data_IF_221265763690
#
_entry.id   IF_221265763690
#
_cell.length_a   1.000
_cell.length_b   1.000
_cell.length_c   1.000
_cell.angle_alpha   90.00
_cell.angle_beta   90.00
_cell.angle_gamma   90.00
#
_symmetry.space_group_name_H-M   'P 1'
#
loop_
_entity.id
_entity.type
_entity.pdbx_description
1 polymer ?
#
# COMPACT_ATOMS: atom_id res chain seq x y z
N UNK A 1 -36.50 -12.36 3.67
CA UNK A 1 -34.91 -11.76 3.10
C UNK A 1 -34.40 -12.67 2.57
N UNK A 2 -33.65 -12.07 1.44
CA UNK A 2 -33.16 -13.33 0.68
C UNK A 2 -31.73 -13.75 0.39
N UNK A 3 -31.16 -15.13 1.12
CA UNK A 3 -29.76 -14.85 1.01
C UNK A 3 -29.10 -15.63 0.24
N UNK A 4 -28.33 -15.58 0.01
CA UNK A 4 -27.25 -15.94 -1.22
C UNK A 4 -25.99 -16.34 -0.62
N UNK A 5 -25.67 -17.61 -1.15
CA UNK A 5 -24.97 -18.70 -0.43
C UNK A 5 -23.72 -18.83 -1.62
N UNK A 6 -23.05 -18.27 -1.46
CA UNK A 6 -21.65 -18.67 -2.19
C UNK A 6 -20.39 -18.32 -1.68
N UNK A 7 -19.04 -19.08 -2.19
CA UNK A 7 -17.78 -18.66 -1.50
C UNK A 7 -17.54 -17.70 -2.22
N UNK A 8 -17.28 -17.25 -2.94
CA UNK A 8 -16.77 -16.04 -4.04
C UNK A 8 -17.49 -14.61 -3.56
N UNK A 9 -16.74 -13.83 -2.86
CA UNK A 9 -17.30 -12.40 -2.57
C UNK A 9 -17.53 -11.75 -4.24
N UNK A 10 -17.05 -11.69 -5.23
CA UNK A 10 -17.19 -11.31 -6.45
C UNK A 10 -18.26 -11.29 -7.19
N UNK A 11 -18.15 -13.09 -7.41
CA UNK A 11 -19.77 -13.56 -7.92
C UNK A 11 -20.88 -13.11 -7.08
N UNK A 12 -20.86 -12.98 -5.55
CA UNK A 12 -22.05 -12.41 -4.79
C UNK A 12 -22.04 -11.17 -5.26
N UNK A 13 -21.46 -10.10 -4.95
CA UNK A 13 -21.56 -8.76 -5.49
C UNK A 13 -22.07 -8.52 -6.95
N UNK A 14 -22.26 -9.28 -8.25
CA UNK A 14 -22.48 -9.02 -9.11
C UNK A 14 -23.69 -9.77 -9.44
N UNK A 15 -24.19 -10.77 -8.59
CA UNK A 15 -25.49 -11.29 -8.34
C UNK A 15 -26.73 -9.87 -7.49
N UNK A 16 -25.58 -9.11 -6.24
CA UNK A 16 -26.80 -8.74 -5.80
C UNK A 16 -26.85 -7.33 -6.75
N UNK A 17 -25.70 -6.95 -7.92
CA UNK A 17 -25.93 -5.77 -8.37
C UNK A 17 -26.85 -5.48 -9.30
N UNK A 18 -26.72 -7.19 -10.41
CA UNK A 18 -28.24 -7.27 -11.35
C UNK A 18 -28.89 -7.68 -11.17
N UNK A 19 -29.52 -8.12 -9.69
CA UNK A 19 -30.74 -8.39 -8.80
C UNK A 19 -31.24 -6.61 -8.25
N UNK A 20 -30.22 -6.42 -8.17
CA UNK A 20 -30.63 -4.97 -7.75
C UNK A 20 -31.25 -3.36 -9.24
N UNK A 21 -30.27 -3.85 -10.21
CA UNK A 21 -30.71 -3.14 -11.59
C UNK A 21 -31.60 -3.92 -12.06
N UNK A 22 -32.32 -5.20 -11.83
CA UNK A 22 -33.36 -5.88 -12.31
C UNK A 22 -34.55 -5.32 -11.98
N UNK A 23 -34.43 -5.06 -10.43
CA UNK A 23 -35.77 -4.55 -9.63
C UNK A 23 -36.08 -3.46 -9.33
N UNK A 24 -34.57 -2.40 -10.27
CA UNK A 24 -34.59 -0.70 -10.02
C UNK A 24 -34.87 -0.41 -8.46
N UNK A 25 -33.95 -1.44 -7.71
CA UNK A 25 -33.83 -1.13 -6.19
C UNK A 25 -33.21 0.27 -5.87
N UNK A 26 -32.89 1.13 -5.49
CA UNK A 26 -32.08 2.35 -5.43
C UNK A 26 -30.88 2.06 -4.61
N UNK A 27 -31.33 1.54 -2.98
CA UNK A 27 -30.76 1.37 -2.08
C UNK A 27 -31.04 0.30 -1.75
N UNK A 28 -29.94 -0.53 -1.17
CA UNK A 28 -29.58 -2.29 -0.45
C UNK A 28 -28.96 -2.08 0.51
N UNK A 29 -29.36 -2.20 1.79
CA UNK A 29 -28.38 -3.13 2.77
C UNK A 29 -28.06 -4.21 3.07
N UNK A 30 -26.90 -4.63 2.84
CA UNK A 30 -26.66 -6.21 3.18
C UNK A 30 -25.77 -6.54 4.34
N UNK A 31 -25.73 -7.47 4.94
CA UNK A 31 -25.04 -8.23 5.47
C UNK A 31 -24.34 -9.09 4.69
N UNK A 32 -22.61 -9.30 5.36
CA UNK A 32 -21.57 -10.56 4.54
C UNK A 32 -20.80 -11.44 5.17
N UNK A 33 -20.54 -12.06 5.66
CA UNK A 33 -19.85 -13.23 6.00
C UNK A 33 -19.15 -14.10 5.18
N UNK A 34 -17.42 -13.68 4.94
CA UNK A 34 -16.51 -14.21 4.02
C UNK A 34 -15.52 -14.79 5.09
N UNK A 35 -15.49 -15.39 6.06
CA UNK A 35 -13.99 -15.63 6.83
C UNK A 35 -12.74 -16.13 6.06
N UNK A 36 -12.70 -16.60 4.86
CA UNK A 36 -11.70 -16.78 4.27
C UNK A 36 -11.04 -15.65 3.23
N UNK A 37 -12.08 -14.95 3.07
CA UNK A 37 -11.50 -13.49 2.29
C UNK A 37 -11.22 -12.73 3.02
N UNK A 38 -12.14 -12.83 4.49
CA UNK A 38 -11.57 -11.48 5.42
C UNK A 38 -10.07 -11.89 6.00
N UNK A 39 -9.62 -13.10 6.51
CA UNK A 39 -8.43 -13.46 6.75
C UNK A 39 -7.44 -12.78 5.81
N UNK A 40 -7.44 -13.55 4.37
CA UNK A 40 -6.53 -13.06 3.16
C UNK A 40 -6.19 -11.51 3.30
N UNK A 41 -7.56 -10.69 3.46
CA UNK A 41 -7.59 -9.19 3.59
C UNK A 41 -6.84 -8.85 4.81
N UNK A 42 -7.17 -9.31 5.89
CA UNK A 42 -6.32 -8.90 7.13
C UNK A 42 -4.70 -9.29 6.62
N UNK A 43 -4.45 -9.92 6.53
CA UNK A 43 -2.89 -10.54 6.15
C UNK A 43 -2.40 -9.39 4.95
N UNK A 44 -3.29 -9.26 4.11
CA UNK A 44 -3.00 -7.88 3.05
C UNK A 44 -2.68 -6.61 3.84
N UNK A 45 -3.79 -6.12 4.92
CA UNK A 45 -3.26 -4.84 5.45
C UNK A 45 -2.19 -5.28 6.11
N UNK A 46 -1.64 -6.10 7.10
CA UNK A 46 -0.38 -6.21 7.84
C UNK A 46 0.82 -6.10 6.57
N UNK A 47 0.87 -6.80 5.82
CA UNK A 47 2.03 -7.06 4.51
C UNK A 47 2.09 -5.31 4.29
N UNK A 48 0.63 -4.98 4.14
CA UNK A 48 1.00 -3.66 3.34
C UNK A 48 1.44 -2.44 4.67
N UNK A 49 1.53 -2.90 5.53
CA UNK A 49 1.66 -2.00 7.01
C UNK A 49 3.64 -2.14 6.82
N UNK A 50 3.94 -3.38 6.68
CA UNK A 50 5.02 -4.12 6.61
C UNK A 50 5.81 -3.28 5.18
N UNK A 51 5.91 -3.19 4.62
CA UNK A 51 6.12 -2.58 3.55
C UNK A 51 6.09 -0.76 3.42
N UNK A 52 5.31 -0.43 4.20
CA UNK A 52 4.90 0.81 4.46
C UNK A 52 6.72 1.59 5.43
N UNK A 53 6.66 0.74 6.12
CA UNK A 53 8.22 0.45 6.98
C UNK A 53 9.15 0.45 6.73
N UNK A 54 9.21 -0.74 5.78
CA UNK A 54 10.45 -1.07 4.79
C UNK A 54 10.51 0.16 3.80
N UNK A 55 9.55 0.78 3.38
CA UNK A 55 9.96 1.64 2.14
C UNK A 55 10.21 3.28 2.95
N UNK A 56 10.37 3.50 4.04
CA UNK A 56 10.48 4.48 5.09
C UNK A 56 11.92 4.25 5.30
N UNK A 57 12.48 3.49 5.92
CA UNK A 57 13.79 3.02 6.12
C UNK A 57 14.64 2.96 4.76
N UNK A 58 14.44 2.17 4.03
CA UNK A 58 14.83 2.47 2.61
C UNK A 58 15.15 4.37 1.74
N UNK A 59 13.87 4.86 2.43
CA UNK A 59 13.89 6.39 1.78
C UNK A 59 14.91 7.27 2.72
N UNK A 60 14.87 7.15 3.68
CA UNK A 60 16.48 7.62 5.02
C UNK A 60 17.78 7.39 4.34
N UNK A 61 17.75 5.77 4.37
CA UNK A 61 19.01 5.21 3.75
C UNK A 61 19.29 5.78 2.12
N UNK A 62 18.83 5.75 1.35
CA UNK A 62 19.03 6.69 0.02
C UNK A 62 19.32 8.34 0.52
N UNK A 63 18.59 8.94 1.24
CA UNK A 63 18.79 10.12 1.46
C UNK A 63 20.13 10.28 2.46
N UNK A 64 20.72 9.25 3.13
CA UNK A 64 21.68 9.48 3.82
C UNK A 64 22.67 9.24 3.10
N UNK A 65 22.38 8.29 2.27
CA UNK A 65 24.10 8.00 0.69
C UNK A 65 23.94 9.11 -0.28
N UNK A 66 23.01 9.98 -0.30
CA UNK A 66 23.18 11.01 -0.96
C UNK A 66 23.56 11.80 -0.54
N UNK A 67 23.58 12.73 1.00
CA UNK A 67 24.36 13.40 1.34
C UNK A 67 25.77 12.85 1.63
N UNK A 68 26.31 12.54 1.95
CA UNK A 68 27.58 11.72 2.07
C UNK A 68 28.46 11.58 0.60
N UNK A 69 27.67 11.26 -0.44
CA UNK A 69 28.15 11.81 -1.77
C UNK A 69 28.68 13.12 -1.85
N UNK A 70 27.28 14.24 -1.27
CA UNK A 70 27.94 15.66 -1.62
C UNK A 70 28.80 15.67 -0.78
N UNK A 71 28.88 15.40 0.32
CA UNK A 71 30.30 15.60 1.33
C UNK A 71 31.53 15.23 0.75
N UNK A 72 31.45 13.58 0.13
CA UNK A 72 32.67 13.51 -0.18
C UNK A 72 33.15 14.06 -1.71
N UNK A 73 32.30 14.33 -1.99
CA UNK A 73 32.75 15.51 -3.90
C UNK A 73 33.11 16.23 -3.00
N UNK A 74 32.48 17.56 -2.53
CA UNK A 74 33.09 18.73 -1.78
C UNK A 74 34.73 18.32 -1.26
N UNK A 75 34.72 17.57 -0.30
CA UNK A 75 36.01 17.09 0.05
C UNK A 75 37.23 16.47 -0.80
N UNK A 76 36.69 16.13 -1.62
CA UNK A 76 37.94 15.33 -2.77
C UNK A 76 37.84 16.71 -3.81
N UNK A 77 37.28 17.89 -3.80
CA UNK A 77 38.00 18.78 -4.93
C UNK A 77 38.69 19.37 -3.87
N UNK A 78 38.53 19.86 -2.75
CA UNK A 78 39.27 20.44 -1.84
C UNK A 78 40.63 19.99 -2.10
N UNK A 79 40.78 18.58 -1.95
CA UNK A 79 41.85 17.71 -1.54
C UNK A 79 42.91 18.20 -3.20
N UNK A 80 41.63 18.32 -4.08
CA UNK A 80 42.37 18.46 -5.63
C UNK A 80 42.93 19.56 -6.15
N UNK A 81 42.42 20.60 -5.29
CA UNK A 81 42.36 22.14 -5.53
C UNK A 81 44.09 22.60 -4.49
N UNK A 82 44.49 21.61 -3.50
CA UNK A 82 45.13 21.56 -2.46
C UNK A 82 46.38 21.09 -2.93
N UNK A 83 46.27 20.12 -4.22
CA UNK A 83 47.34 19.18 -4.95
C UNK A 83 47.66 18.20 -4.24
N UNK A 84 46.56 17.73 -3.60
CA UNK A 84 46.86 16.14 -2.49
C UNK A 84 46.68 15.32 -3.23
N UNK A 85 47.25 14.96 -4.72
CA UNK A 85 46.18 13.76 -5.26
C UNK A 85 46.33 12.48 -4.83
N UNK A 86 46.89 12.21 -4.13
CA UNK A 86 47.39 10.46 -3.89
C UNK A 86 45.02 10.79 -2.80
N UNK A 87 45.37 11.71 -1.46
CA UNK A 87 44.23 11.63 -0.99
C UNK A 87 42.91 11.93 -1.69
N UNK A 88 43.00 12.66 -2.80
CA UNK A 88 42.03 13.05 -4.00
C UNK A 88 41.57 11.66 -4.39
N UNK A 89 42.23 10.50 -5.35
CA UNK A 89 41.75 9.86 -5.55
C UNK A 89 41.43 8.94 -4.85
N UNK A 90 41.95 9.00 -3.45
CA UNK A 90 41.18 7.90 -2.34
C UNK A 90 39.53 7.97 -2.17
N UNK A 91 39.53 9.41 -2.22
CA UNK A 91 37.88 10.41 -2.43
C UNK A 91 37.33 9.94 -3.10
N UNK A 92 37.41 10.03 -4.53
CA UNK A 92 37.00 9.91 -5.39
C UNK A 92 36.44 7.92 -5.65
N UNK A 93 37.23 7.47 -4.99
CA UNK A 93 37.11 5.68 -5.43
C UNK A 93 36.18 5.63 -4.18
N UNK A 94 36.37 6.02 -3.29
CA UNK A 94 35.17 5.74 -1.47
C UNK A 94 33.60 6.14 -2.90
N UNK A 95 33.46 7.79 -3.60
CA UNK A 95 32.24 7.92 -3.95
C UNK A 95 32.01 7.43 -5.06
N UNK A 96 32.90 6.65 -5.79
CA UNK A 96 32.24 5.74 -7.08
C UNK A 96 31.74 4.45 -6.18
N UNK A 97 32.23 3.24 -5.26
CA UNK A 97 31.18 2.75 -4.42
C UNK A 97 30.47 3.23 -3.90
N UNK A 98 29.95 4.49 -3.03
CA UNK A 98 28.80 4.78 -2.50
C UNK A 98 27.79 5.12 -3.89
N UNK A 99 28.38 5.64 -4.76
CA UNK A 99 27.59 5.66 -5.88
C UNK A 99 27.16 4.38 -6.69
N UNK A 100 28.00 4.04 -6.69
CA UNK A 100 27.76 2.33 -7.12
C UNK A 100 26.10 1.57 -6.06
N UNK A 101 26.83 2.07 -4.63
CA UNK A 101 25.49 1.46 -3.57
C UNK A 101 24.49 1.77 -3.91
N UNK A 102 24.34 3.36 -3.73
CA UNK A 102 23.13 4.35 -4.01
C UNK A 102 22.36 3.59 -5.48
N UNK A 103 22.96 3.33 -6.40
CA UNK A 103 22.04 3.00 -8.14
C UNK A 103 21.53 1.64 -7.07
N UNK A 104 22.17 0.08 -6.33
CA UNK A 104 21.68 -1.00 -6.16
C UNK A 104 20.38 -0.48 -4.96
N UNK A 105 20.68 0.24 -3.97
CA UNK A 105 19.75 0.80 -2.88
C UNK A 105 18.35 1.39 -3.99
N UNK A 106 18.98 2.35 -4.78
CA UNK A 106 17.19 2.93 -5.23
C UNK A 106 16.53 1.91 -6.49
N UNK A 107 17.20 0.69 -7.20
CA UNK A 107 16.48 -0.21 -7.86
C UNK A 107 15.58 -1.18 -6.81
N UNK A 108 16.45 -1.39 -5.86
CA UNK A 108 15.26 -1.87 -4.63
C UNK A 108 14.15 -0.91 -3.95
N UNK A 109 14.58 -0.02 -3.67
CA UNK A 109 13.01 0.96 -3.57
C UNK A 109 11.87 1.18 -4.61
N UNK A 110 12.74 0.54 -6.28
CA UNK A 110 11.62 0.71 -7.03
C UNK A 110 10.90 -0.37 -6.71
N UNK A 111 11.63 -1.60 -6.68
CA UNK A 111 10.88 -2.82 -6.49
C UNK A 111 10.18 -3.10 -5.33
N UNK A 112 10.39 -2.39 -4.10
CA UNK A 112 9.83 -1.89 -2.92
C UNK A 112 8.36 -1.23 -3.35
N UNK A 113 8.34 0.07 -3.66
CA UNK A 113 7.76 1.17 -4.36
C UNK A 113 6.48 -0.26 -5.48
N UNK A 114 6.76 -0.77 -5.98
CA UNK A 114 6.18 -1.79 -7.20
C UNK A 114 5.25 -2.38 -6.11
N UNK A 115 5.34 -3.35 -5.53
CA UNK A 115 4.91 -4.15 -4.51
C UNK A 115 3.61 -3.56 -3.84
N UNK A 116 4.41 -2.74 -3.00
CA UNK A 116 3.54 -1.70 -2.07
C UNK A 116 2.23 -1.56 -2.94
N UNK A 117 2.64 -0.50 -4.33
CA UNK A 117 1.40 -0.35 -4.81
C UNK A 117 0.72 -1.52 -5.77
N UNK A 118 1.53 -2.72 -5.43
CA UNK A 118 0.35 -3.74 -6.35
C UNK A 118 -0.95 -4.29 -5.17
N UNK A 119 -0.07 -4.15 -3.44
CA UNK A 119 -0.92 -4.73 -2.44
C UNK A 119 -1.63 -3.59 -2.12
N UNK A 120 -1.36 -2.01 -2.80
CA UNK A 120 -2.60 -1.32 -2.29
C UNK A 120 -4.03 -1.18 -3.67
N UNK A 121 -3.26 -1.56 -4.68
CA UNK A 121 -4.41 -2.12 -5.85
C UNK A 121 -5.83 -3.48 -5.28
N UNK A 122 -4.62 -4.10 -4.65
CA UNK A 122 -5.73 -5.22 -4.27
C UNK A 122 -6.49 -4.76 -2.86
N UNK A 123 -5.90 -4.57 -2.34
CA UNK A 123 -7.00 -4.09 -0.66
C UNK A 123 -7.64 -2.83 -1.05
N UNK A 124 -7.52 -1.85 -2.53
CA UNK A 124 -8.76 -1.18 -2.57
C UNK A 124 -10.04 -1.96 -3.61
N UNK A 125 -9.33 -3.25 -4.72
CA UNK A 125 -10.70 -3.94 -5.00
C UNK A 125 -11.10 -4.70 -4.46
N UNK A 126 -10.65 -5.18 -3.23
CA UNK A 126 -11.28 -5.79 -1.76
C UNK A 126 -12.49 -5.34 -1.38
N UNK A 127 -12.15 -3.87 -0.97
CA UNK A 127 -13.00 -2.50 -0.51
C UNK A 127 -14.10 -2.31 -1.68
N UNK A 128 -13.72 -2.86 -2.47
CA UNK A 128 -15.18 -2.45 -3.72
C UNK A 128 -15.95 -3.24 -4.30
N UNK A 129 -15.28 -4.63 -4.03
CA UNK A 129 -15.98 -5.86 -4.17
C UNK A 129 -16.88 -6.19 -3.02
N UNK A 130 -16.40 -5.27 -1.84
CA UNK A 130 -17.23 -5.88 -0.62
C UNK A 130 -18.58 -4.74 -0.04
N UNK A 131 -18.18 -3.49 -0.54
CA UNK A 131 -18.73 -2.26 -0.79
C UNK A 131 -20.24 -2.27 -1.65
N UNK A 132 -19.49 -3.55 -2.88
CA UNK A 132 -20.45 -3.38 -4.35
C UNK A 132 -21.52 -5.03 -3.63
N UNK A 133 -21.47 -5.39 -2.60
CA UNK A 133 -22.40 -6.07 -2.38
C UNK A 133 -23.80 -5.17 -1.62
N UNK A 134 -23.96 -3.94 -1.49
CA UNK A 134 -24.79 -2.90 -1.16
C UNK A 134 -24.98 -1.92 -2.65
N UNK A 135 -26.08 -1.58 -2.78
CA UNK A 135 -26.57 -0.48 -3.57
C UNK A 135 -26.75 0.98 -3.29
N UNK A 136 -26.41 2.04 -3.85
CA UNK A 136 -26.96 3.55 -3.53
C UNK A 136 -26.24 3.83 -2.20
N UNK A 137 -26.48 4.65 -1.48
CA UNK A 137 -26.01 5.27 -0.44
C UNK A 137 -25.41 4.23 0.59
N UNK A 138 -25.35 2.83 0.66
CA UNK A 138 -24.82 2.30 1.41
C UNK A 138 -23.18 1.69 1.47
N UNK A 139 -23.21 1.62 -0.31
CA UNK A 139 -22.11 1.64 -1.27
C UNK A 139 -20.54 2.53 -0.93
N UNK A 140 -21.12 3.47 -0.95
CA UNK A 140 -20.64 5.09 -0.82
C UNK A 140 -20.06 4.97 0.70
N UNK A 141 -21.12 4.95 1.72
CA UNK A 141 -21.08 5.04 3.52
C UNK A 141 -19.90 3.89 3.98
N UNK A 142 -20.14 2.41 3.43
CA UNK A 142 -18.93 1.66 3.54
C UNK A 142 -17.91 2.11 2.97
N UNK A 143 -17.57 2.25 1.80
CA UNK A 143 -16.15 2.85 1.13
C UNK A 143 -15.33 3.84 2.45
N UNK A 144 -16.40 5.04 2.91
CA UNK A 144 -15.61 6.09 3.41
C UNK A 144 -15.13 5.68 4.96
N UNK A 145 -16.17 4.83 5.49
CA UNK A 145 -15.91 4.19 6.98
C UNK A 145 -15.05 3.03 6.88
N UNK A 146 -14.48 2.18 5.43
CA UNK A 146 -13.33 1.42 5.23
C UNK A 146 -11.98 2.13 5.12
N UNK A 147 -11.62 3.53 4.80
CA UNK A 147 -10.59 4.26 4.44
C UNK A 147 -10.75 4.63 6.03
N UNK A 148 -11.44 4.74 6.94
CA UNK A 148 -11.32 6.35 8.26
C UNK A 148 -10.94 5.00 8.59
N UNK A 149 -11.26 3.73 8.86
CA UNK A 149 -10.87 2.12 9.78
C UNK A 149 -9.62 1.78 9.05
N UNK A 150 -9.30 1.68 8.09
CA UNK A 150 -7.57 1.73 7.71
C UNK A 150 -6.78 2.69 7.88
N UNK A 151 -7.55 4.03 7.85
CA UNK A 151 -6.30 5.15 8.37
C UNK A 151 -6.07 5.36 10.10
N UNK A 152 -7.06 4.71 10.95
CA UNK A 152 -6.80 5.06 11.98
C UNK A 152 -6.58 3.45 12.86
N UNK A 153 -6.27 2.72 11.60
CA UNK A 153 -5.25 0.90 11.87
C UNK A 153 -6.48 0.21 12.89
N UNK A 154 -7.83 0.43 12.75
CA UNK A 154 -8.78 -0.41 13.84
C UNK A 154 -8.95 -1.56 13.02
N UNK A 155 -8.85 -2.88 12.66
CA UNK A 155 -8.38 -4.09 12.12
C UNK A 155 -10.43 -4.74 12.58
N UNK A 156 -10.79 -4.36 13.94
CA UNK A 156 -11.75 -4.44 14.41
C UNK A 156 -13.13 -3.79 13.74
N UNK A 157 -12.80 -2.68 13.95
CA UNK A 157 -13.90 -1.80 13.47
C UNK A 157 -13.96 -1.88 11.60
N UNK A 158 -13.28 -2.24 10.88
CA UNK A 158 -12.88 -2.65 9.53
C UNK A 158 -13.78 -3.60 9.31
N UNK A 159 -13.48 -4.51 9.66
CA UNK A 159 -14.26 -6.28 9.79
C UNK A 159 -15.56 -5.94 10.40
N UNK A 160 -16.53 -5.26 11.01
CA UNK A 160 -17.65 -4.84 11.55
C UNK A 160 -18.33 -3.74 10.69
N UNK A 161 -17.75 -3.23 9.84
CA UNK A 161 -18.14 -2.21 9.00
C UNK A 161 -18.38 -3.14 7.49
N UNK A 162 -17.38 -4.35 7.26
CA UNK A 162 -17.92 -4.52 6.14
C UNK A 162 -18.58 -5.45 6.59
N UNK A 163 -18.92 -6.57 7.59
CA UNK A 163 -19.89 -7.48 7.94
C UNK A 163 -21.28 -6.70 7.79
N UNK A 164 -21.08 -5.52 8.46
CA UNK A 164 -23.03 -5.02 8.93
C UNK A 164 -23.15 -3.86 8.14
N UNK A 165 -21.65 -3.32 7.65
CA UNK A 165 -22.61 -1.71 7.22
C UNK A 165 -22.74 -0.46 8.12
N UNK A 166 -22.30 -1.31 9.32
CA UNK A 166 -22.80 0.03 10.62
C UNK A 166 -21.15 0.22 11.96
N UNK A 167 -21.37 1.21 12.13
CA UNK A 167 -19.66 1.32 13.54
C UNK A 167 -20.07 0.22 14.42
#
# INVERSE_FOLDING_TARGET
MVSIQTEEIELASEMVQSIAKFFNVPHLASTCEFPREFDKFEQLVHLTEAHQVTRQQMTADVAEKIDLIGTLLVRAEDQRLMGCWGTAKQMYTELLYTNRDLLTGYQSRICEHRTLSDCQKRLNQFIEQASSLRVGKFKTKVVSLCHQALKTNNLGTLFKVVRTGVE
#
